data_IF_164415440313
#
_entry.id   IF_164415440313
#
_cell.length_a   1.000
_cell.length_b   1.000
_cell.length_c   1.000
_cell.angle_alpha   90.00
_cell.angle_beta   90.00
_cell.angle_gamma   90.00
#
_symmetry.space_group_name_H-M   'P 1'
#
loop_
_entity.id
_entity.type
_entity.pdbx_description
1 polymer ?
#
# COMPACT_ATOMS: atom_id res chain seq x y z
N UNK A 1 48.51 -28.20 8.07
CA UNK A 1 47.67 -27.92 7.43
C UNK A 1 47.53 -29.68 6.18
N UNK A 2 46.88 -30.55 6.89
CA UNK A 2 46.55 -31.82 6.02
C UNK A 2 45.38 -31.64 5.01
N UNK A 3 45.41 -30.62 3.90
CA UNK A 3 44.68 -30.91 2.86
C UNK A 3 44.05 -32.17 2.19
N UNK A 4 43.39 -32.66 3.01
CA UNK A 4 42.75 -34.10 2.64
C UNK A 4 41.70 -33.79 1.68
N UNK A 5 42.13 -34.94 0.40
CA UNK A 5 40.82 -34.16 -1.02
C UNK A 5 39.80 -34.52 -1.01
N UNK A 6 38.29 -33.85 -0.56
CA UNK A 6 37.32 -33.99 -0.66
C UNK A 6 36.42 -34.90 -1.70
N UNK A 7 36.44 -36.10 -1.64
CA UNK A 7 35.75 -36.74 -2.50
C UNK A 7 34.51 -35.79 -2.93
N UNK A 8 34.67 -36.23 -5.12
CA UNK A 8 33.77 -35.29 -5.37
C UNK A 8 32.41 -35.76 -5.13
N UNK A 9 32.17 -37.15 -4.76
CA UNK A 9 31.03 -37.30 -4.10
C UNK A 9 30.38 -36.38 -2.75
N UNK A 10 31.56 -36.13 -2.03
CA UNK A 10 30.92 -35.13 -0.54
C UNK A 10 30.71 -33.98 -1.10
N UNK A 11 31.34 -33.31 -2.33
CA UNK A 11 31.37 -31.96 -3.17
C UNK A 11 29.63 -31.76 -3.31
N UNK A 12 29.31 -32.84 -4.05
CA UNK A 12 28.50 -32.99 -5.12
C UNK A 12 26.57 -32.91 -3.49
N UNK A 13 26.93 -34.13 -2.54
CA UNK A 13 25.97 -34.17 -1.24
C UNK A 13 26.11 -32.34 -0.71
N UNK A 14 26.93 -31.99 -0.03
CA UNK A 14 27.04 -30.95 0.11
C UNK A 14 26.89 -29.62 -0.72
N UNK A 15 26.79 -29.29 -1.93
CA UNK A 15 26.24 -28.63 -3.14
C UNK A 15 24.84 -28.81 -3.17
N UNK A 16 24.51 -29.52 -3.40
CA UNK A 16 22.86 -30.19 -3.13
C UNK A 16 22.02 -29.64 -1.77
N UNK A 17 22.78 -29.95 -0.70
CA UNK A 17 21.86 -29.75 0.53
C UNK A 17 21.82 -28.11 0.61
N UNK A 18 23.37 -27.36 -0.05
CA UNK A 18 23.21 -26.07 0.05
C UNK A 18 22.13 -25.52 -0.91
N UNK A 19 21.94 -26.01 -1.94
CA UNK A 19 20.95 -25.27 -2.71
C UNK A 19 19.64 -25.56 -2.15
N UNK A 20 19.54 -27.52 -1.78
CA UNK A 20 17.86 -27.01 -1.30
C UNK A 20 17.74 -26.35 -0.16
N UNK A 21 18.36 -26.08 0.73
CA UNK A 21 17.96 -25.37 1.79
C UNK A 21 17.92 -23.46 1.68
N UNK A 22 18.70 -23.03 0.86
CA UNK A 22 18.79 -21.92 0.50
C UNK A 22 17.63 -21.62 -0.31
N UNK A 23 16.93 -23.17 -1.64
CA UNK A 23 15.48 -23.12 -2.33
C UNK A 23 14.38 -22.79 -1.03
N UNK A 24 14.76 -23.79 0.12
CA UNK A 24 13.72 -23.63 1.32
C UNK A 24 13.42 -22.39 2.06
N UNK A 25 15.14 -21.54 1.98
CA UNK A 25 15.14 -20.51 2.52
C UNK A 25 14.55 -19.51 2.21
N UNK A 26 14.77 -19.33 0.66
CA UNK A 26 14.29 -18.19 -0.03
C UNK A 26 12.50 -18.42 -0.55
N UNK A 27 11.92 -19.57 -0.11
CA UNK A 27 10.83 -19.77 -0.34
C UNK A 27 9.97 -19.35 0.54
N UNK A 28 10.65 -19.67 1.66
CA UNK A 28 9.86 -18.89 3.09
C UNK A 28 10.54 -17.14 3.38
N UNK A 29 11.47 -16.52 2.78
CA UNK A 29 11.76 -15.25 3.39
C UNK A 29 11.09 -14.73 2.09
N UNK A 30 10.10 -14.76 0.85
CA UNK A 30 9.49 -14.55 -0.17
C UNK A 30 8.10 -14.41 -0.14
N UNK A 31 7.71 -13.56 0.46
CA UNK A 31 6.37 -12.90 0.38
C UNK A 31 5.19 -13.22 -0.70
N UNK A 32 4.43 -14.04 -0.64
CA UNK A 32 3.79 -14.92 -1.76
C UNK A 32 2.51 -13.77 -1.65
N UNK A 33 3.09 -12.61 -2.09
CA UNK A 33 1.91 -11.50 -2.88
C UNK A 33 0.74 -12.12 -3.07
N UNK A 34 -0.26 -12.72 -2.42
CA UNK A 34 -1.34 -13.13 -2.79
C UNK A 34 -2.20 -12.20 -3.55
N UNK A 35 -2.41 -12.35 -5.07
CA UNK A 35 -2.95 -11.35 -5.93
C UNK A 35 -4.61 -11.41 -5.89
N UNK A 36 -5.16 -11.58 -4.27
CA UNK A 36 -6.56 -11.36 -4.61
C UNK A 36 -6.66 -10.05 -4.05
N UNK A 37 -7.53 -9.21 -5.05
CA UNK A 37 -8.05 -7.96 -5.02
C UNK A 37 -8.84 -8.28 -3.42
N UNK A 38 -8.33 -7.51 -2.37
CA UNK A 38 -9.14 -7.57 -0.59
C UNK A 38 -9.76 -5.96 -1.13
N UNK A 39 -11.29 -5.98 -0.65
CA UNK A 39 -12.03 -4.98 -0.66
C UNK A 39 -11.74 -4.57 0.65
N UNK A 40 -10.94 -3.25 0.76
CA UNK A 40 -10.68 -2.27 1.88
C UNK A 40 -11.95 -1.55 2.60
N UNK A 41 -12.96 -1.09 1.59
CA UNK A 41 -13.85 -0.34 2.18
C UNK A 41 -15.00 -0.25 1.16
N UNK A 42 -16.26 -0.31 2.11
CA UNK A 42 -17.22 -0.01 0.84
C UNK A 42 -17.95 1.19 1.27
N UNK A 43 -18.98 1.81 0.14
CA UNK A 43 -20.11 2.76 0.27
C UNK A 43 -21.41 2.53 -0.72
N UNK A 44 -22.49 3.45 -0.03
CA UNK A 44 -23.39 3.72 -1.21
C UNK A 44 -23.08 5.09 -1.95
N UNK A 45 -22.98 5.28 -3.16
CA UNK A 45 -23.25 6.29 -3.87
C UNK A 45 -23.29 7.82 -3.35
N UNK A 46 -24.65 7.43 -2.37
CA UNK A 46 -25.45 8.48 -2.05
C UNK A 46 -24.54 9.01 -0.82
N UNK A 47 -24.06 8.37 0.03
CA UNK A 47 -23.00 8.72 1.19
C UNK A 47 -21.61 9.18 0.77
N UNK A 48 -21.40 9.81 -0.49
CA UNK A 48 -20.43 9.99 -0.67
C UNK A 48 -20.31 11.08 -1.71
N UNK A 49 -20.94 12.49 -0.69
CA UNK A 49 -21.17 14.04 -1.24
C UNK A 49 -20.46 14.40 -2.99
N UNK A 50 -20.81 15.20 -3.42
CA UNK A 50 -19.79 16.13 -4.47
C UNK A 50 -19.29 16.94 -3.95
N UNK A 51 -18.10 16.87 -4.38
CA UNK A 51 -16.70 17.69 -4.10
C UNK A 51 -16.61 17.34 -2.15
N UNK A 52 -16.98 16.22 -1.93
CA UNK A 52 -16.95 15.53 -0.12
C UNK A 52 -15.82 14.68 -0.27
N UNK A 53 -15.66 14.16 1.06
CA UNK A 53 -14.97 13.03 1.17
C UNK A 53 -15.37 12.49 2.25
N UNK A 54 -15.70 11.12 2.29
CA UNK A 54 -16.22 9.81 3.01
C UNK A 54 -15.22 9.20 3.38
N UNK A 55 -14.59 9.22 5.50
CA UNK A 55 -13.44 8.23 5.36
C UNK A 55 -14.27 7.61 6.32
N UNK A 56 -12.95 6.81 6.53
CA UNK A 56 -12.15 5.26 6.58
C UNK A 56 -11.37 5.10 7.66
N UNK A 57 -11.77 5.78 9.32
CA UNK A 57 -10.59 5.70 9.80
C UNK A 57 -9.77 4.48 10.22
N UNK A 58 -10.34 3.28 10.27
CA UNK A 58 -9.79 2.29 10.76
C UNK A 58 -8.43 1.55 9.62
N UNK A 59 -9.27 1.77 8.26
CA UNK A 59 -8.24 1.77 7.50
C UNK A 59 -7.45 3.05 6.75
N UNK A 60 -7.68 3.94 7.34
CA UNK A 60 -6.75 5.27 7.22
C UNK A 60 -6.95 5.53 5.54
N UNK A 61 -7.97 5.64 5.27
CA UNK A 61 -8.46 5.75 4.05
C UNK A 61 -9.89 6.90 3.57
N UNK A 62 -9.85 7.71 2.71
CA UNK A 62 -10.74 8.99 1.96
C UNK A 62 -11.12 8.17 0.94
N UNK A 63 -12.42 8.34 0.92
CA UNK A 63 -13.39 8.18 -0.48
C UNK A 63 -13.98 9.48 -0.93
N UNK A 64 -13.61 9.80 -1.93
CA UNK A 64 -13.62 11.45 -2.52
C UNK A 64 -14.65 11.47 -3.77
N UNK A 65 -14.73 12.10 -4.18
CA UNK A 65 -16.05 12.10 -5.38
C UNK A 65 -15.87 13.88 -5.74
N UNK A 66 -15.29 14.13 -7.09
CA UNK A 66 -15.48 15.27 -7.84
C UNK A 66 -16.42 15.26 -9.08
N UNK A 67 -16.23 16.22 -9.96
CA UNK A 67 -17.37 15.92 -11.46
C UNK A 67 -16.82 14.82 -12.11
N UNK A 68 -15.67 14.25 -11.75
CA UNK A 68 -15.29 13.12 -12.89
C UNK A 68 -15.64 11.75 -12.25
N UNK A 69 -16.14 11.56 -11.11
CA UNK A 69 -16.55 10.23 -10.92
C UNK A 69 -15.65 10.12 -8.97
N UNK A 70 -15.43 8.85 -8.11
CA UNK A 70 -15.17 7.82 -7.15
C UNK A 70 -13.55 8.21 -7.57
N UNK A 71 -12.49 8.62 -6.63
CA UNK A 71 -11.25 7.99 -6.30
C UNK A 71 -11.00 7.98 -4.85
N UNK A 72 -10.08 7.53 -4.65
CA UNK A 72 -9.49 6.99 -2.96
C UNK A 72 -7.83 7.13 -2.95
N UNK A 73 -7.80 7.80 -1.58
CA UNK A 73 -6.49 7.87 -1.21
C UNK A 73 -6.60 7.28 0.23
N UNK A 74 -4.95 6.75 0.56
CA UNK A 74 -4.46 6.77 1.54
C UNK A 74 -4.32 7.43 2.73
N UNK A 75 -4.80 8.12 4.09
CA UNK A 75 -4.27 8.80 4.76
C UNK A 75 -3.07 8.50 5.45
N UNK A 76 -2.54 7.38 5.22
CA UNK A 76 -0.76 7.54 5.33
C UNK A 76 -0.01 8.64 4.89
N UNK A 77 0.92 9.63 5.79
CA UNK A 77 1.65 10.55 5.52
C UNK A 77 2.99 9.53 4.96
N UNK A 78 3.11 9.96 3.80
CA UNK A 78 4.26 9.56 3.28
C UNK A 78 5.60 9.68 3.55
N UNK A 79 5.56 10.56 4.65
CA UNK A 79 6.87 11.37 5.43
C UNK A 79 6.92 10.14 6.91
N UNK A 80 6.35 10.01 7.45
CA UNK A 80 6.53 8.89 8.77
C UNK A 80 5.39 8.28 9.46
N UNK A 81 4.26 8.28 8.01
CA UNK A 81 3.11 7.02 8.60
C UNK A 81 2.30 7.62 9.22
N UNK A 82 2.45 9.25 9.72
CA UNK A 82 1.07 9.74 10.32
C UNK A 82 -0.14 9.55 9.69
N UNK A 83 -1.32 9.78 10.64
CA UNK A 83 -2.80 10.03 9.84
C UNK A 83 -2.96 11.60 9.22
N UNK A 84 -3.23 11.46 8.32
CA UNK A 84 -3.44 12.84 7.14
C UNK A 84 -4.82 13.11 7.17
N UNK A 85 -5.12 14.26 7.88
CA UNK A 85 -6.85 14.91 7.67
C UNK A 85 -7.09 15.91 6.54
N UNK A 86 -8.22 15.23 6.14
CA UNK A 86 -9.30 16.19 5.33
C UNK A 86 -9.26 17.67 5.44
N UNK A 87 -9.00 18.57 4.65
CA UNK A 87 -9.44 19.70 4.48
C UNK A 87 -10.43 20.31 4.36
N UNK A 88 -11.08 21.72 3.30
CA UNK A 88 -11.45 22.09 2.54
C UNK A 88 -10.43 22.49 1.27
N UNK A 89 -9.33 23.20 1.39
CA UNK A 89 -8.15 23.27 0.85
C UNK A 89 -7.16 21.97 0.00
N UNK A 90 -7.60 20.93 0.53
CA UNK A 90 -6.74 19.61 0.33
C UNK A 90 -6.51 18.33 1.65
N UNK A 91 -5.11 18.07 1.70
CA UNK A 91 -4.99 17.06 2.83
C UNK A 91 -3.98 17.93 3.75
N UNK A 92 -4.34 17.64 4.99
CA UNK A 92 -2.77 18.05 5.96
C UNK A 92 -2.53 16.73 6.59
N UNK A 93 -0.83 16.92 7.20
CA UNK A 93 -0.33 16.11 7.98
C UNK A 93 -0.01 16.92 9.13
N UNK A 94 -0.92 16.67 10.52
CA UNK A 94 -0.56 17.22 11.69
C UNK A 94 0.73 17.36 12.76
N UNK A 95 1.36 16.07 12.00
CA UNK A 95 2.52 15.47 12.91
C UNK A 95 3.94 16.84 11.99
N UNK A 96 3.83 16.83 11.14
CA UNK A 96 4.97 17.87 10.70
C UNK A 96 4.70 18.89 9.36
N UNK A 97 3.32 19.16 9.29
CA UNK A 97 3.01 20.32 8.63
C UNK A 97 3.18 19.44 6.78
N UNK A 98 3.22 18.82 6.54
CA UNK A 98 3.23 17.98 5.07
C UNK A 98 2.01 18.64 4.67
N UNK A 99 1.56 18.92 3.28
CA UNK A 99 0.04 19.60 2.69
C UNK A 99 0.68 18.51 1.51
N UNK A 100 -1.02 18.72 0.96
CA UNK A 100 -1.56 17.59 -0.46
C UNK A 100 -2.40 18.46 -0.89
N UNK A 101 -2.32 18.09 -2.10
CA UNK A 101 -3.99 18.26 -2.93
C UNK A 101 -4.88 17.40 -2.59
N UNK A 102 -6.58 17.77 -3.02
CA UNK A 102 -6.92 16.70 -2.94
C UNK A 102 -7.04 15.19 -3.44
N UNK A 103 -5.93 15.35 -4.59
CA UNK A 103 -5.22 13.74 -5.18
C UNK A 103 -4.72 13.36 -4.49
N UNK A 104 -4.04 12.88 -3.58
CA UNK A 104 -2.66 13.36 -2.88
C UNK A 104 -1.19 13.38 -3.34
N UNK A 105 -1.74 14.53 -4.13
CA UNK A 105 -0.36 14.62 -4.78
C UNK A 105 0.51 15.87 -3.75
N UNK A 106 1.88 15.74 -3.69
CA UNK A 106 2.67 16.72 -2.25
C UNK A 106 2.01 18.33 -3.00
N UNK A 107 2.27 18.76 -2.22
CA UNK A 107 2.27 20.39 -2.19
C UNK A 107 3.63 21.09 -0.97
N UNK A 108 3.62 19.89 -0.39
CA UNK A 108 4.76 20.83 0.75
C UNK A 108 5.46 19.68 1.63
N UNK A 109 6.73 19.93 1.27
CA UNK A 109 7.16 18.75 2.49
C UNK A 109 6.88 19.07 3.70
N UNK A 110 7.78 17.83 4.60
CA UNK A 110 8.44 17.46 4.58
C UNK A 110 8.14 15.66 3.80
N UNK A 111 6.81 15.37 3.71
CA UNK A 111 6.78 14.12 3.09
C UNK A 111 7.48 14.57 1.13
N UNK A 112 7.77 13.49 1.02
CA UNK A 112 8.75 13.88 -0.59
C UNK A 112 8.08 12.70 -1.45
N UNK A 113 7.01 11.62 -1.26
CA UNK A 113 6.19 11.30 -2.02
C UNK A 113 4.85 11.56 -1.93
N UNK A 114 3.85 11.44 -3.25
CA UNK A 114 2.62 11.32 -3.26
C UNK A 114 1.91 10.15 -2.24
N UNK A 115 0.61 10.99 -1.73
CA UNK A 115 -0.25 9.77 -0.92
C UNK A 115 -0.62 8.66 -2.10
N UNK A 116 -0.98 7.44 -1.56
CA UNK A 116 -1.11 6.42 -2.21
C UNK A 116 -2.06 6.33 -2.88
N UNK A 117 -2.83 6.19 -4.01
CA UNK A 117 -4.22 5.99 -4.29
C UNK A 117 -4.83 4.80 -4.54
N UNK A 118 -5.80 4.49 -4.22
CA UNK A 118 -6.39 3.18 -4.47
C UNK A 118 -7.35 3.28 -5.19
N UNK A 119 -7.91 1.71 -5.86
CA UNK A 119 -8.72 1.49 -7.14
C UNK A 119 -10.17 1.68 -6.66
N UNK A 120 -11.16 2.22 -6.98
CA UNK A 120 -12.00 2.25 -6.98
C UNK A 120 -12.94 1.31 -7.88
N UNK A 121 -14.13 0.46 -7.35
CA UNK A 121 -15.00 -0.09 -8.54
C UNK A 121 -16.10 0.73 -8.28
N UNK A 122 -16.83 0.71 -9.04
CA UNK A 122 -18.76 1.24 -8.52
C UNK A 122 -19.54 -0.19 -9.67
N UNK A 123 -20.36 -0.47 -8.58
CA UNK A 123 -21.13 -1.52 -9.75
C UNK A 123 -22.89 -0.86 -8.80
N UNK A 124 -23.79 -0.17 -9.73
CA UNK A 124 -24.74 0.35 -9.24
C UNK A 124 -24.60 0.95 -7.90
N UNK A 125 -25.18 1.08 -6.96
CA UNK A 125 -25.50 2.01 -6.16
C UNK A 125 -23.84 1.47 -5.25
N UNK A 126 -23.41 0.80 -5.26
CA UNK A 126 -21.70 0.09 -4.50
C UNK A 126 -20.72 0.51 -4.99
N UNK A 127 -20.15 1.52 -3.98
CA UNK A 127 -18.77 1.41 -4.21
C UNK A 127 -17.55 1.10 -3.46
N UNK A 128 -16.65 0.28 -4.09
CA UNK A 128 -15.87 -0.77 -3.15
C UNK A 128 -13.98 -0.10 -3.57
N UNK A 129 -13.70 0.18 -2.49
CA UNK A 129 -12.35 0.45 -2.49
C UNK A 129 -11.19 -0.95 -2.36
N UNK A 130 -10.43 -1.11 -3.31
CA UNK A 130 -9.78 -2.46 -3.49
C UNK A 130 -8.41 -2.06 -3.59
N UNK A 131 -7.70 -3.03 -2.81
CA UNK A 131 -6.27 -2.51 -2.61
C UNK A 131 -5.71 -3.80 -3.52
#
# INVERSE_FOLDING_TARGET
MENTPQSRRKFLATLTLLLGSGALLARYLTPRSSGKIRVLASAAVEDVPLNGALLFRDERLALLRDAKGFYAVSLICSHLGCTVVVTENGLSCPCHGSLFDRYGKVLKGPADRDLQRMRVKVSGNLIEVVG
#
